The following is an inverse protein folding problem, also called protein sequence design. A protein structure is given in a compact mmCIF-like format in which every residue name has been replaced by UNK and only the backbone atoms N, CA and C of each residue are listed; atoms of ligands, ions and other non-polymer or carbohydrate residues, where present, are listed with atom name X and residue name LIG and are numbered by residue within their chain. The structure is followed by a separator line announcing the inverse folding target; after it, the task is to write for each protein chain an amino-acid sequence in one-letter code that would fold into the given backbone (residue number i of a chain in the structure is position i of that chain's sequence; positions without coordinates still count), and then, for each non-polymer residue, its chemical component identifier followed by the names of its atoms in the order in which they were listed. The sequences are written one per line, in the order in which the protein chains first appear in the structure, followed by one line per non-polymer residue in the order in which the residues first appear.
data_IF_509067320666
#
_entry.id   IF_509067320666
#
_cell.length_a   1.000
_cell.length_b   1.000
_cell.length_c   1.000
_cell.angle_alpha   90.00
_cell.angle_beta   90.00
_cell.angle_gamma   90.00
#
_symmetry.space_group_name_H-M   'P 1'
#
loop_
_entity.id
_entity.type
_entity.pdbx_description
1 polymer ?
#
# COMPACT_ATOMS: atom_id res chain seq x y z
N UNK A 1 -9.46 -1.51 6.00
CA UNK A 1 -9.89 -2.81 4.73
C UNK A 1 -10.94 -3.54 5.12
N UNK A 2 -11.95 -3.24 4.16
CA UNK A 2 -12.71 -4.38 3.89
C UNK A 2 -12.69 -5.20 3.94
N UNK A 3 -13.05 -6.04 4.96
CA UNK A 3 -12.34 -7.74 4.60
C UNK A 3 -13.32 -8.47 5.91
N UNK A 4 -14.15 -9.61 5.52
CA UNK A 4 -15.25 -10.38 5.98
C UNK A 4 -14.58 -11.12 7.00
N UNK A 5 -13.18 -11.69 6.83
CA UNK A 5 -12.12 -12.33 8.18
C UNK A 5 -12.00 -11.24 9.43
N UNK A 6 -12.52 -9.82 8.89
CA UNK A 6 -12.48 -8.61 10.32
C UNK A 6 -13.54 -8.63 10.42
N UNK A 7 -14.63 -9.07 9.76
CA UNK A 7 -16.43 -8.99 10.14
C UNK A 7 -16.84 -7.99 9.35
N UNK A 8 -15.94 -7.30 8.22
CA UNK A 8 -16.21 -6.54 7.79
C UNK A 8 -17.26 -6.36 6.47
N UNK A 9 -18.25 -6.36 6.24
CA UNK A 9 -19.45 -6.53 4.76
C UNK A 9 -19.27 -5.66 4.02
N UNK A 10 -19.41 -5.54 2.68
CA UNK A 10 -19.71 -4.32 1.94
C UNK A 10 -20.79 -3.50 1.87
N UNK A 11 -21.92 -4.36 2.08
CA UNK A 11 -23.10 -4.33 2.73
C UNK A 11 -23.28 -3.19 3.91
N UNK A 12 -22.34 -3.04 4.66
CA UNK A 12 -22.79 -2.37 6.12
C UNK A 12 -21.20 -0.96 6.32
N UNK A 13 -20.78 -1.16 4.44
CA UNK A 13 -19.51 -0.01 4.47
C UNK A 13 -20.37 1.28 4.55
N UNK A 14 -19.56 2.19 5.22
CA UNK A 14 -20.04 3.55 4.79
C UNK A 14 -18.95 4.52 4.55
N UNK A 15 -19.20 5.82 4.05
CA UNK A 15 -18.00 6.65 3.28
C UNK A 15 -17.06 6.98 4.27
N UNK A 16 -17.57 6.81 5.38
CA UNK A 16 -15.85 7.89 6.32
C UNK A 16 -14.95 5.89 6.24
N UNK A 17 -15.79 5.08 5.84
CA UNK A 17 -14.50 3.59 5.55
C UNK A 17 -13.63 3.85 4.22
N UNK A 18 -13.95 4.50 3.17
CA UNK A 18 -13.27 4.83 2.36
C UNK A 18 -12.04 5.88 2.41
N UNK A 19 -11.09 5.75 1.42
CA UNK A 19 -10.14 6.77 1.30
C UNK A 19 -10.26 7.88 0.01
N UNK A 20 -10.08 9.23 0.93
CA UNK A 20 -9.73 9.99 -0.25
C UNK A 20 -8.17 10.21 -0.92
N UNK A 21 -8.45 10.67 -1.88
CA UNK A 21 -6.40 11.06 -2.63
C UNK A 21 -7.27 12.18 -3.69
N UNK A 22 -6.22 13.19 -3.90
CA UNK A 22 -6.51 14.28 -4.96
C UNK A 22 -6.50 13.85 -6.30
N UNK A 23 -5.92 13.09 -6.56
CA UNK A 23 -5.56 12.73 -7.86
C UNK A 23 -5.80 10.79 -8.48
N UNK A 24 -6.41 10.22 -8.87
CA UNK A 24 -6.13 8.66 -9.11
C UNK A 24 -6.08 8.48 -10.84
N UNK A 25 -4.83 8.55 -11.16
CA UNK A 25 -4.45 7.82 -12.67
C UNK A 25 -4.68 6.34 -12.68
N UNK A 26 -5.35 5.57 -13.72
CA UNK A 26 -5.47 3.88 -13.75
C UNK A 26 -5.05 4.28 -15.66
N UNK A 27 -4.09 3.58 -16.03
CA UNK A 27 -3.44 2.52 -17.23
C UNK A 27 -3.54 1.48 -17.06
N UNK A 28 -3.08 0.89 -18.43
CA UNK A 28 -3.16 -0.51 -18.71
C UNK A 28 -2.42 -1.23 -17.55
N UNK A 29 -1.17 -1.29 -16.76
CA UNK A 29 -0.62 -1.75 -16.32
C UNK A 29 -0.06 -1.77 -15.24
N UNK A 30 -0.70 0.03 -14.70
CA UNK A 30 -0.42 0.61 -13.19
C UNK A 30 -1.90 1.63 -12.53
N UNK A 31 -1.58 1.56 -11.59
CA UNK A 31 -2.41 2.79 -11.02
C UNK A 31 -1.89 3.51 -9.98
N UNK A 32 -1.83 4.43 -9.78
CA UNK A 32 -1.23 6.04 -9.59
C UNK A 32 -2.18 6.47 -8.90
N UNK A 33 -1.77 6.68 -7.46
CA UNK A 33 -2.65 7.27 -6.21
C UNK A 33 -1.83 8.59 -5.97
N UNK A 34 -2.40 9.88 -5.87
CA UNK A 34 -1.72 10.83 -5.71
C UNK A 34 -2.20 11.69 -4.59
N UNK A 35 -1.43 11.71 -3.59
CA UNK A 35 -1.70 12.63 -2.53
C UNK A 35 -3.07 12.06 -1.73
N UNK A 36 -2.78 11.10 -1.03
CA UNK A 36 -4.05 10.44 -0.21
C UNK A 36 -4.04 11.07 1.49
N UNK A 37 -5.27 11.64 1.37
CA UNK A 37 -5.85 12.01 2.44
C UNK A 37 -5.52 11.00 3.80
N UNK A 38 -4.70 10.59 4.00
CA UNK A 38 -4.55 9.41 5.34
C UNK A 38 -3.61 10.29 6.16
N UNK A 39 -4.01 10.03 7.45
CA UNK A 39 -3.28 10.77 8.68
C UNK A 39 -1.74 10.63 8.27
N UNK A 40 -1.00 12.04 8.38
CA UNK A 40 0.35 11.74 8.37
C UNK A 40 0.83 10.61 9.74
N UNK A 41 0.14 10.81 10.93
CA UNK A 41 0.81 10.23 11.93
C UNK A 41 0.72 8.57 11.18
N UNK A 42 0.05 8.23 10.74
CA UNK A 42 -0.21 6.90 10.86
C UNK A 42 1.00 6.25 9.19
N UNK A 43 0.44 7.19 8.47
CA UNK A 43 1.67 6.79 7.56
C UNK A 43 3.31 6.91 8.05
N UNK A 44 3.86 7.57 8.71
CA UNK A 44 4.64 7.90 9.46
C UNK A 44 5.09 6.64 10.30
N UNK A 45 4.36 6.43 11.01
CA UNK A 45 4.37 5.21 11.94
C UNK A 45 4.17 3.78 10.88
N UNK A 46 3.76 3.84 9.56
CA UNK A 46 3.75 2.52 9.14
C UNK A 46 5.24 2.12 8.18
N UNK A 47 5.51 3.65 7.75
CA UNK A 47 7.53 3.88 7.37
C UNK A 47 7.92 3.05 8.47
N UNK A 48 8.05 3.42 9.58
CA UNK A 48 8.74 3.34 10.67
C UNK A 48 8.79 1.55 11.08
N UNK A 49 7.72 1.15 10.98
CA UNK A 49 7.24 -0.62 11.03
C UNK A 49 8.14 -1.29 9.83
N UNK A 50 7.77 -0.86 8.50
CA UNK A 50 8.82 -1.35 7.45
C UNK A 50 10.16 -1.02 7.55
N UNK A 51 10.62 0.11 8.01
CA UNK A 51 12.33 -0.05 8.22
C UNK A 51 12.71 -1.10 9.36
N UNK A 52 12.04 -0.95 10.32
CA UNK A 52 12.31 -2.03 11.10
C UNK A 52 12.30 -3.71 10.74
N UNK A 53 11.23 -3.98 9.92
CA UNK A 53 11.18 -4.86 8.69
C UNK A 53 12.52 -5.44 7.88
N UNK A 54 12.69 -4.24 7.00
CA UNK A 54 13.89 -4.39 6.53
C UNK A 54 15.23 -4.69 6.92
N UNK A 55 15.65 -3.89 8.53
CA UNK A 55 16.91 -4.40 9.33
C UNK A 55 16.48 -5.86 10.05
N UNK A 56 15.31 -6.31 10.43
CA UNK A 56 15.37 -7.99 10.62
C UNK A 56 15.02 -8.75 9.88
N UNK A 57 15.05 -8.41 8.59
CA UNK A 57 14.82 -9.58 7.50
C UNK A 57 15.96 -9.78 6.60
N UNK A 58 16.34 -11.00 6.71
CA UNK A 58 17.61 -11.45 5.95
C UNK A 58 17.31 -11.87 4.86
N UNK A 59 16.70 -12.13 3.90
CA UNK A 59 16.64 -12.47 2.25
C UNK A 59 16.40 -11.09 1.61
N UNK A 60 17.86 -10.90 0.92
CA UNK A 60 17.81 -9.70 0.11
C UNK A 60 16.70 -9.28 -1.17
N UNK A 61 15.90 -10.80 -1.78
CA UNK A 61 14.82 -10.31 -2.31
C UNK A 61 13.63 -9.52 -1.36
N UNK A 62 13.35 -10.02 -0.22
CA UNK A 62 12.64 -9.44 0.83
C UNK A 62 13.10 -8.24 1.33
N UNK A 63 14.19 -7.70 1.41
CA UNK A 63 14.47 -6.53 1.79
C UNK A 63 13.82 -5.50 0.34
N UNK A 64 14.06 -6.36 -0.94
CA UNK A 64 13.84 -4.90 -2.08
C UNK A 64 12.91 -5.16 -1.96
N UNK A 65 11.92 -5.89 -1.95
CA UNK A 65 10.66 -5.92 -1.95
C UNK A 65 10.02 -4.63 -0.86
N UNK A 66 10.60 -4.70 0.47
CA UNK A 66 10.08 -3.91 1.41
C UNK A 66 10.82 -2.54 1.62
N UNK A 67 11.65 -2.09 0.37
CA UNK A 67 12.60 -1.00 0.12
C UNK A 67 11.38 -0.47 -0.89
N UNK A 68 10.66 -1.40 -1.97
CA UNK A 68 10.03 -0.62 -3.03
C UNK A 68 8.99 -0.15 -1.70
N UNK A 69 8.20 -0.52 -0.88
CA UNK A 69 7.15 -0.29 -0.51
C UNK A 69 7.25 0.59 0.28
N UNK A 70 8.39 0.76 1.05
CA UNK A 70 8.79 2.09 1.62
C UNK A 70 8.95 3.36 0.71
N UNK A 71 9.27 3.34 -0.28
CA UNK A 71 10.08 3.93 -1.28
C UNK A 71 8.37 4.91 -1.37
N UNK A 72 7.37 4.54 -2.00
CA UNK A 72 5.85 4.28 -2.80
C UNK A 72 5.02 5.14 -1.10
N UNK A 73 5.42 4.70 -0.19
CA UNK A 73 4.97 5.25 1.01
C UNK A 73 5.58 6.49 1.73
N UNK A 74 6.47 6.64 1.67
CA UNK A 74 7.54 7.90 1.85
C UNK A 74 7.32 9.26 0.44
N UNK A 75 7.10 9.27 -0.38
CA UNK A 75 7.04 9.92 -1.46
C UNK A 75 5.32 10.40 -1.82
N UNK A 76 4.44 10.06 -1.07
CA UNK A 76 3.26 10.51 -0.72
C UNK A 76 2.25 10.22 -2.33
N UNK A 77 3.05 9.39 -3.47
CA UNK A 77 2.30 8.96 -4.38
C UNK A 77 3.13 7.51 -4.50
N UNK A 78 1.20 7.00 -3.93
CA UNK A 78 1.02 5.28 -4.52
C UNK A 78 1.39 4.77 -5.89
N UNK A 79 2.51 4.35 -6.46
CA UNK A 79 2.55 3.40 -7.17
C UNK A 79 1.99 2.33 -6.89
N UNK A 80 0.68 1.72 -7.44
CA UNK A 80 0.36 0.58 -7.75
C UNK A 80 0.72 -0.02 -9.09
N UNK A 81 1.96 -0.96 -9.17
CA UNK A 81 2.53 -1.98 -10.39
C UNK A 81 1.93 -2.93 -9.94
N UNK A 82 0.73 -3.72 -11.22
CA UNK A 82 0.22 -5.00 -11.25
C UNK A 82 1.64 -5.64 -11.58
N UNK A 83 1.78 -6.39 -10.64
CA UNK A 83 2.49 -7.49 -10.85
C UNK A 83 2.03 -8.62 -10.81
N UNK A 84 1.85 -9.19 -12.50
CA UNK A 84 0.82 -10.26 -12.87
C UNK A 84 1.67 -11.64 -12.58
N UNK A 85 1.36 -12.01 -11.20
CA UNK A 85 1.54 -13.26 -10.60
C UNK A 85 1.84 -14.45 -11.51
N UNK A 86 2.39 -14.64 -12.86
CA UNK A 86 2.72 -15.26 -13.79
C UNK A 86 4.12 -15.78 -13.56
N UNK A 87 4.88 -16.58 -12.01
CA UNK A 87 5.54 -17.40 -12.52
C UNK A 87 5.70 -18.14 -11.31
N UNK A 88 4.94 -19.58 -12.16
CA UNK A 88 5.15 -21.04 -11.50
C UNK A 88 4.86 -21.79 -12.58
N UNK A 89 6.23 -22.00 -13.23
CA UNK A 89 5.90 -22.87 -14.28
C UNK A 89 7.36 -23.69 -13.71
#
# INVERSE_FOLDING_TARGET
MISEERGFTLENTTIDMLGTAEKVTIDKDNTTIVNGSGNKSDIKSRVNQIKAQIETTTPDYDKEKLQERLAKLAGGVAYFMLVLHQRLK
#
